data_IF_107168122146
#
_entry.id   IF_107168122146
#
_cell.length_a   1.000
_cell.length_b   1.000
_cell.length_c   1.000
_cell.angle_alpha   90.00
_cell.angle_beta   90.00
_cell.angle_gamma   90.00
#
_symmetry.space_group_name_H-M   'P 1'
#
loop_
_entity.id
_entity.type
_entity.pdbx_description
1 polymer ?
#
# COMPACT_ATOMS: atom_id res chain seq x y z
N UNK A 1 7.01 -0.62 -36.12
CA UNK A 1 8.17 -1.41 -35.23
C UNK A 1 7.23 -1.75 -33.83
N UNK A 2 7.10 -2.81 -33.23
CA UNK A 2 5.90 -2.67 -32.42
C UNK A 2 5.94 -2.00 -31.06
N UNK A 3 4.20 -1.73 -30.94
CA UNK A 3 4.02 -1.26 -29.76
C UNK A 3 3.85 -2.04 -28.54
N UNK A 4 4.69 -2.62 -27.54
CA UNK A 4 3.96 -3.71 -26.82
C UNK A 4 4.24 -2.45 -25.53
N UNK A 5 2.86 -1.84 -25.34
CA UNK A 5 2.48 -1.52 -23.75
C UNK A 5 2.66 -2.69 -22.77
N UNK A 6 3.79 -2.68 -21.78
CA UNK A 6 4.45 -3.60 -21.04
C UNK A 6 4.21 -3.40 -19.96
N UNK A 7 3.06 -3.38 -19.26
CA UNK A 7 2.14 -3.10 -17.73
C UNK A 7 3.81 -4.17 -17.27
N UNK A 8 4.22 -3.78 -16.03
CA UNK A 8 4.92 -4.56 -14.85
C UNK A 8 3.41 -5.87 -14.27
N UNK A 9 4.10 -7.13 -13.73
CA UNK A 9 3.12 -7.55 -13.19
C UNK A 9 2.60 -7.24 -12.02
N UNK A 10 1.34 -7.75 -11.72
CA UNK A 10 0.35 -7.09 -10.14
C UNK A 10 -0.27 -8.57 -9.86
N UNK A 11 0.03 -8.71 -8.45
CA UNK A 11 -0.70 -9.66 -7.49
C UNK A 11 -1.31 -9.17 -6.48
N UNK A 12 -2.38 -9.73 -6.53
CA UNK A 12 -3.27 -9.42 -5.27
C UNK A 12 -3.71 -10.57 -4.52
N UNK A 13 -3.73 -10.86 -2.90
CA UNK A 13 -3.78 -11.83 -2.44
C UNK A 13 -4.74 -11.79 -1.43
N UNK A 14 -6.01 -12.59 -1.69
CA UNK A 14 -6.82 -11.99 -0.81
C UNK A 14 -7.73 -13.30 0.05
N UNK A 15 -8.31 -13.32 0.83
CA UNK A 15 -9.02 -14.44 1.45
C UNK A 15 -9.29 -14.43 2.93
N UNK A 16 -9.99 -15.34 3.47
CA UNK A 16 -10.30 -15.22 5.02
C UNK A 16 -9.42 -14.98 6.03
N UNK A 17 -9.33 -14.52 7.31
CA UNK A 17 -9.01 -14.57 8.31
C UNK A 17 -8.17 -15.90 8.65
N UNK A 18 -6.82 -15.87 8.92
CA UNK A 18 -5.66 -16.99 9.30
C UNK A 18 -5.49 -17.74 8.60
N UNK A 19 -5.74 -17.84 6.90
CA UNK A 19 -5.34 -18.35 5.57
C UNK A 19 -3.94 -18.67 4.99
N UNK A 20 -3.19 -17.62 5.99
CA UNK A 20 -1.21 -17.35 5.81
C UNK A 20 -1.17 -16.12 4.18
N UNK A 21 -2.47 -15.51 3.82
CA UNK A 21 -2.51 -14.60 2.94
C UNK A 21 -0.90 -13.70 3.42
N UNK A 22 -0.59 -13.13 4.35
CA UNK A 22 0.39 -12.34 4.62
C UNK A 22 1.74 -12.99 4.44
N UNK A 23 2.09 -14.40 4.76
CA UNK A 23 2.66 -15.20 4.56
C UNK A 23 3.06 -15.58 3.53
N UNK A 24 2.13 -15.65 2.63
CA UNK A 24 1.87 -15.88 1.25
C UNK A 24 2.54 -15.01 0.21
N UNK A 25 2.28 -13.41 0.58
CA UNK A 25 2.22 -12.20 0.36
C UNK A 25 4.06 -11.89 0.18
N UNK A 26 4.44 -12.26 1.44
CA UNK A 26 6.01 -11.79 1.60
C UNK A 26 6.76 -13.04 0.96
N UNK A 27 6.50 -14.13 0.78
CA UNK A 27 7.30 -15.65 0.01
C UNK A 27 7.32 -14.66 -1.27
N UNK A 28 5.97 -14.96 -1.72
CA UNK A 28 6.18 -13.85 -3.82
C UNK A 28 7.20 -13.06 -3.74
N UNK A 29 6.74 -11.50 -2.56
CA UNK A 29 7.91 -10.83 -3.03
C UNK A 29 9.22 -10.85 -2.55
N UNK A 30 9.62 -11.94 -1.62
CA UNK A 30 11.17 -12.63 -1.43
C UNK A 30 11.64 -13.07 -2.63
N UNK A 31 10.84 -14.08 -3.80
CA UNK A 31 10.79 -14.65 -4.90
C UNK A 31 11.22 -13.88 -5.82
N UNK A 32 10.40 -13.01 -5.82
CA UNK A 32 9.98 -11.82 -7.12
C UNK A 32 11.70 -11.06 -6.84
N UNK A 33 11.92 -11.05 -5.94
CA UNK A 33 12.80 -9.75 -5.59
C UNK A 33 14.12 -10.62 -5.68
N UNK A 34 14.13 -11.93 -5.28
CA UNK A 34 15.28 -12.73 -5.50
C UNK A 34 15.72 -12.87 -6.97
N UNK A 35 14.66 -13.19 -7.67
CA UNK A 35 15.11 -12.92 -9.56
C UNK A 35 15.27 -11.69 -9.87
N UNK A 36 15.50 -10.73 -9.64
CA UNK A 36 16.13 -9.36 -9.97
C UNK A 36 14.29 -8.67 -10.26
N UNK A 37 13.23 -8.83 -9.74
CA UNK A 37 12.59 -7.87 -9.67
C UNK A 37 12.53 -6.93 -8.96
N UNK A 38 12.04 -5.80 -9.79
CA UNK A 38 11.77 -4.66 -8.76
C UNK A 38 10.48 -4.93 -8.23
N UNK A 39 10.09 -4.87 -6.72
CA UNK A 39 8.90 -5.34 -6.28
C UNK A 39 8.61 -4.20 -5.07
N UNK A 40 7.47 -4.03 -5.16
CA UNK A 40 6.44 -3.42 -4.27
C UNK A 40 5.43 -4.02 -3.65
N UNK A 41 5.52 -4.17 -1.72
CA UNK A 41 4.72 -4.58 -1.55
C UNK A 41 3.50 -3.75 -0.63
N UNK A 42 2.85 -3.94 -1.01
CA UNK A 42 1.35 -3.42 -0.13
C UNK A 42 0.59 -3.68 0.87
N UNK A 43 0.49 -3.50 2.16
CA UNK A 43 -0.40 -3.85 2.87
C UNK A 43 -1.52 -3.19 3.04
N UNK A 44 -2.29 -3.43 2.81
CA UNK A 44 -3.55 -3.06 2.66
C UNK A 44 -4.80 -3.63 3.76
N UNK A 45 -4.03 -4.41 4.70
CA UNK A 45 -5.07 -5.37 5.89
C UNK A 45 -5.38 -3.86 6.93
N UNK A 46 -6.58 -3.90 7.38
CA UNK A 46 -6.64 -3.23 8.87
C UNK A 46 -5.76 -3.45 9.55
N UNK A 47 -4.85 -4.41 9.96
CA UNK A 47 -4.11 -5.21 10.47
C UNK A 47 -3.02 -5.78 9.96
N UNK A 48 -2.24 -4.37 9.65
CA UNK A 48 -1.37 -4.77 9.18
C UNK A 48 0.33 -5.35 9.26
N UNK A 49 1.12 -6.79 9.01
CA UNK A 49 1.82 -7.39 9.34
C UNK A 49 2.75 -7.80 8.52
N UNK A 50 2.44 -7.55 7.16
CA UNK A 50 3.26 -7.74 5.80
C UNK A 50 4.70 -6.92 6.43
N UNK A 51 5.37 -5.95 7.01
CA UNK A 51 6.46 -5.36 6.90
C UNK A 51 7.15 -6.53 8.04
N UNK A 52 6.31 -6.46 9.44
CA UNK A 52 7.19 -7.34 10.32
C UNK A 52 7.32 -8.87 9.43
N UNK A 53 6.41 -9.39 8.80
CA UNK A 53 6.65 -10.41 8.28
C UNK A 53 8.04 -11.00 7.53
N UNK A 54 8.12 -9.54 6.50
CA UNK A 54 9.63 -9.35 5.81
C UNK A 54 10.91 -9.18 7.13
N UNK A 55 10.55 -9.02 8.19
CA UNK A 55 11.68 -8.56 8.94
C UNK A 55 11.80 -7.01 8.89
N UNK A 56 10.91 -5.98 8.94
CA UNK A 56 10.98 -4.80 8.72
C UNK A 56 11.02 -4.83 10.53
N UNK A 57 11.63 -3.48 11.09
CA UNK A 57 11.27 -3.39 12.78
C UNK A 57 12.27 -2.25 12.65
N UNK A 58 11.82 -0.87 13.51
CA UNK A 58 10.79 -0.83 13.42
C UNK A 58 9.34 -0.77 12.14
N UNK A 59 8.31 -1.20 12.82
CA UNK A 59 7.49 -1.24 11.92
C UNK A 59 6.29 0.09 11.27
N UNK A 60 6.73 0.65 9.92
CA UNK A 60 6.15 1.93 9.47
C UNK A 60 4.62 2.02 10.18
N UNK A 61 4.61 3.60 10.36
CA UNK A 61 3.11 3.48 10.94
C UNK A 61 2.27 3.59 9.34
N UNK A 62 1.07 3.01 9.79
CA UNK A 62 -0.16 3.36 8.46
C UNK A 62 -0.37 4.41 8.03
N UNK A 63 -0.17 4.07 6.69
CA UNK A 63 -0.33 5.76 5.51
C UNK A 63 -1.88 6.26 6.33
N UNK A 64 -2.83 5.41 6.45
CA UNK A 64 -4.04 6.36 6.49
C UNK A 64 -4.64 6.52 7.57
N UNK A 65 -3.50 6.13 8.51
CA UNK A 65 -3.76 6.60 10.02
C UNK A 65 -2.70 8.10 10.37
N UNK A 66 -1.95 8.57 9.07
CA UNK A 66 -1.61 10.09 8.85
C UNK A 66 -2.57 11.10 8.62
N UNK A 67 -2.60 11.45 10.18
CA UNK A 67 -3.66 12.93 10.03
C UNK A 67 -3.25 14.28 9.20
N UNK A 68 -1.69 14.57 9.39
CA UNK A 68 -1.05 15.70 8.41
C UNK A 68 -1.46 15.17 7.11
N UNK A 69 -0.85 14.07 6.73
CA UNK A 69 -1.00 13.76 5.45
C UNK A 69 -2.07 13.46 4.63
N UNK A 70 -3.30 13.16 5.39
CA UNK A 70 -4.93 13.32 5.20
C UNK A 70 -5.18 14.82 4.67
N UNK A 71 -4.87 15.82 5.71
CA UNK A 71 -5.12 16.93 5.79
C UNK A 71 -4.44 17.73 4.39
N UNK A 72 -3.01 17.12 4.31
CA UNK A 72 -2.65 17.49 3.41
C UNK A 72 -3.16 17.16 1.53
N UNK A 73 -3.13 15.85 1.42
CA UNK A 73 -3.49 15.18 0.15
C UNK A 73 -5.33 15.68 0.04
N UNK A 74 -6.24 15.76 1.15
CA UNK A 74 -7.38 15.24 0.38
C UNK A 74 -7.77 16.50 1.29
N UNK A 75 -7.52 17.09 2.20
CA UNK A 75 -8.51 18.32 3.20
C UNK A 75 -8.98 17.79 4.12
N UNK A 76 -10.14 18.95 5.09
CA UNK A 76 -10.83 19.01 6.31
C UNK A 76 -12.29 19.28 5.76
N UNK A 77 -13.02 19.00 5.41
CA UNK A 77 -14.22 19.65 5.34
C UNK A 77 -15.28 19.40 3.36
N UNK A 78 -13.93 20.26 3.05
CA UNK A 78 -13.73 20.44 1.16
C UNK A 78 -12.80 18.57 1.09
N UNK A 79 -13.91 17.85 0.34
CA UNK A 79 -12.54 16.71 0.51
C UNK A 79 -12.02 16.45 -1.29
N UNK A 80 -11.11 16.53 -1.36
CA UNK A 80 -10.59 16.13 -2.68
C UNK A 80 -10.37 14.69 -3.24
N UNK A 81 -11.15 14.51 -3.93
CA UNK A 81 -11.76 12.95 -4.41
C UNK A 81 -10.43 12.30 -4.80
N UNK A 82 -10.10 13.37 -5.90
CA UNK A 82 -8.81 12.69 -6.48
C UNK A 82 -7.41 13.50 -6.08
N UNK A 83 -6.74 12.74 -5.06
CA UNK A 83 -5.21 13.09 -4.35
C UNK A 83 -4.01 12.63 -5.11
N UNK A 84 -3.45 13.89 -5.44
CA UNK A 84 -1.79 13.23 -6.07
C UNK A 84 -1.48 11.84 -4.66
N UNK A 85 -0.77 11.01 -5.51
CA UNK A 85 -0.77 9.69 -4.59
C UNK A 85 0.63 9.32 -5.08
N UNK A 86 1.33 9.36 -6.39
CA UNK A 86 2.67 8.97 -7.23
C UNK A 86 3.67 9.34 -6.77
N UNK A 87 3.75 10.31 -5.43
CA UNK A 87 4.93 10.19 -4.79
C UNK A 87 5.29 9.48 -3.10
N UNK A 88 3.91 8.77 -2.61
CA UNK A 88 3.41 7.80 -1.27
C UNK A 88 4.42 6.84 -1.57
N UNK A 89 4.20 5.51 -2.28
CA UNK A 89 5.28 4.51 -2.68
C UNK A 89 6.54 5.04 -2.26
N UNK A 90 7.47 6.40 -2.82
CA UNK A 90 8.53 6.67 -2.69
C UNK A 90 8.67 7.58 -1.17
N UNK A 91 8.15 8.14 -1.10
CA UNK A 91 8.00 8.92 0.65
C UNK A 91 7.90 7.84 1.73
N UNK A 92 6.75 7.18 1.29
CA UNK A 92 6.58 6.53 3.28
C UNK A 92 6.79 4.87 2.75
N UNK A 93 6.99 4.32 1.58
CA UNK A 93 7.55 2.97 1.43
C UNK A 93 9.28 2.98 2.21
N UNK A 94 9.03 1.68 2.75
CA UNK A 94 10.66 1.34 3.38
C UNK A 94 10.96 0.29 2.84
N UNK A 95 12.44 0.43 2.14
CA UNK A 95 13.09 -1.02 1.72
C UNK A 95 13.88 -1.96 2.71
N UNK A 96 13.73 -3.06 2.64
CA UNK A 96 14.56 -4.31 2.84
C UNK A 96 14.75 -5.23 2.02
N UNK A 97 15.42 -5.99 1.49
CA UNK A 97 16.04 -6.95 0.67
C UNK A 97 15.61 -7.06 -0.66
N UNK A 98 15.49 -5.64 -1.28
CA UNK A 98 15.33 -5.13 -2.33
C UNK A 98 13.81 -4.77 -2.66
N UNK A 99 13.06 -4.83 -1.77
CA UNK A 99 11.52 -4.90 -1.75
C UNK A 99 10.89 -3.72 -1.11
N UNK A 100 10.21 -2.82 -1.69
CA UNK A 100 9.72 -1.50 -1.42
C UNK A 100 8.17 -1.74 -0.75
N UNK A 101 8.09 -1.64 1.10
CA UNK A 101 6.72 -2.25 1.43
C UNK A 101 6.31 -0.87 1.93
N UNK A 102 5.30 -0.60 1.35
CA UNK A 102 4.04 0.33 1.82
C UNK A 102 2.99 0.02 2.67
N UNK A 103 3.30 0.43 3.68
CA UNK A 103 2.09 -0.30 5.12
C UNK A 103 0.65 0.95 4.58
N UNK A 104 -0.19 1.08 4.20
CA UNK A 104 -1.67 1.58 4.18
C UNK A 104 -2.36 1.54 5.31
N UNK A 105 -2.21 -0.15 5.67
CA UNK A 105 -2.94 -0.16 6.67
C UNK A 105 -5.16 -0.17 6.31
N UNK A 106 -5.39 -0.05 7.18
CA UNK A 106 -7.02 -0.09 6.82
C UNK A 106 -8.19 1.28 7.80
N UNK A 107 -9.14 1.33 7.28
CA UNK A 107 -10.46 2.25 8.07
C UNK A 107 -10.53 1.48 9.55
N UNK A 108 -9.82 1.99 10.68
CA UNK A 108 -10.28 1.27 11.81
C UNK A 108 -11.46 1.49 12.31
N UNK A 109 -12.38 0.20 13.06
CA UNK A 109 -13.75 -0.10 13.52
C UNK A 109 -14.55 1.79 13.84
N UNK A 110 -15.82 1.99 14.05
CA UNK A 110 -16.36 3.39 14.00
C UNK A 110 -16.37 3.62 15.29
N UNK A 111 -16.58 5.03 15.12
CA UNK A 111 -16.49 5.75 16.36
C UNK A 111 -15.28 6.71 16.60
N UNK A 112 -14.22 6.90 15.22
CA UNK A 112 -12.55 7.53 15.38
C UNK A 112 -13.18 8.72 14.46
N UNK A 113 -14.34 9.20 13.85
CA UNK A 113 -14.27 10.71 13.19
C UNK A 113 -14.85 10.40 11.45
N UNK A 114 -14.85 10.91 11.08
CA UNK A 114 -15.01 10.78 9.41
C UNK A 114 -13.86 10.24 8.37
N UNK A 115 -14.39 8.88 8.26
CA UNK A 115 -13.38 7.89 7.18
C UNK A 115 -13.17 8.54 5.79
N UNK A 116 -14.00 9.76 5.28
CA UNK A 116 -13.78 9.93 4.37
C UNK A 116 -12.19 10.00 3.56
N UNK A 117 -11.79 11.26 4.00
CA UNK A 117 -10.10 11.72 3.24
C UNK A 117 -9.37 9.79 3.82
N UNK A 118 -9.45 8.95 4.37
CA UNK A 118 -8.51 7.92 4.50
C UNK A 118 -9.15 7.03 3.14
N UNK A 119 -10.52 6.81 3.25
CA UNK A 119 -11.12 6.36 2.20
C UNK A 119 -10.91 6.74 0.57
N UNK A 120 -10.68 8.64 0.34
CA UNK A 120 -10.67 9.13 -0.74
C UNK A 120 -8.75 9.06 -1.28
N UNK A 121 -7.83 9.17 -0.22
CA UNK A 121 -6.94 8.62 -0.37
C UNK A 121 -6.82 6.92 -0.73
N UNK A 122 -7.02 5.89 0.23
CA UNK A 122 -6.83 4.85 -0.16
C UNK A 122 -7.01 4.47 -2.07
N UNK A 123 -8.13 4.95 -2.28
CA UNK A 123 -8.88 4.56 -3.24
C UNK A 123 -7.93 5.25 -4.74
N UNK A 124 -7.58 6.72 -4.18
CA UNK A 124 -6.57 7.26 -5.39
C UNK A 124 -5.55 6.38 -5.55
N UNK A 125 -4.62 6.11 -4.67
CA UNK A 125 -3.53 4.93 -4.36
C UNK A 125 -3.64 3.37 -4.69
N UNK A 126 -4.73 3.16 -4.69
CA UNK A 126 -5.00 1.58 -5.08
C UNK A 126 -5.41 1.71 -6.80
N UNK A 127 -6.33 2.88 -7.31
CA UNK A 127 -6.09 3.18 -8.49
C UNK A 127 -4.64 3.38 -9.61
N UNK A 128 -3.95 4.08 -8.65
CA UNK A 128 -2.71 4.58 -9.24
C UNK A 128 -1.66 3.07 -9.37
N UNK A 129 -1.49 2.60 -8.27
CA UNK A 129 -0.76 1.13 -7.68
C UNK A 129 -1.23 -0.15 -9.11
N UNK A 130 -2.57 -0.03 -9.10
CA UNK A 130 -3.37 -1.20 -9.72
C UNK A 130 -3.56 -0.26 -11.52
N UNK A 131 -3.70 0.51 -11.91
CA UNK A 131 -3.88 1.19 -13.10
C UNK A 131 -2.74 1.58 -14.14
N UNK A 132 -2.17 2.55 -13.23
CA UNK A 132 -1.10 3.15 -13.77
C UNK A 132 -0.08 3.50 -13.41
N UNK A 133 0.76 2.79 -12.48
CA UNK A 133 2.02 2.24 -12.25
C UNK A 133 2.38 0.94 -12.75
#
# INVERSE_FOLDING_TARGET
>A
MADQAGGGMKLAVAGKGGVGKTTLAALLARAAAAQGYRVVAVDADPSPTLAQTLGISPVPAPLLENFELLAERVGQGIIKLNPFVEDLVQKYGVEKDGIKVLVMGGIRAGGSGCACPANALLRSLLRHLVLEA
#
